data_IF_203666332549
#
_entry.id   IF_203666332549
#
_cell.length_a   1.000
_cell.length_b   1.000
_cell.length_c   1.000
_cell.angle_alpha   90.00
_cell.angle_beta   90.00
_cell.angle_gamma   90.00
#
_symmetry.space_group_name_H-M   'P 1'
#
loop_
_entity.id
_entity.type
_entity.pdbx_description
1 polymer ?
#
# COMPACT_ATOMS: atom_id res chain seq x y z
N UNK A 1 11.31 -36.09 38.16
CA UNK A 1 10.20 -34.63 37.82
C UNK A 1 11.14 -34.15 36.52
N UNK A 2 10.12 -34.49 35.56
CA UNK A 2 10.32 -34.20 34.34
C UNK A 2 9.94 -32.68 34.36
N UNK A 3 10.46 -31.49 33.77
CA UNK A 3 10.21 -30.81 33.48
C UNK A 3 9.36 -30.80 31.68
N UNK A 4 8.06 -30.44 31.50
CA UNK A 4 7.55 -30.35 29.84
C UNK A 4 8.03 -28.86 29.87
N UNK A 5 8.46 -28.85 28.81
CA UNK A 5 8.88 -27.50 28.06
C UNK A 5 7.53 -26.90 26.98
N UNK A 6 6.92 -26.37 27.55
CA UNK A 6 5.78 -25.90 26.78
C UNK A 6 6.46 -24.97 25.54
N UNK A 7 6.23 -25.48 24.04
CA UNK A 7 6.63 -25.16 22.93
C UNK A 7 5.61 -24.05 22.54
N UNK A 8 5.21 -23.19 22.55
CA UNK A 8 4.50 -21.71 22.49
C UNK A 8 5.04 -21.92 20.82
N UNK A 9 3.89 -22.58 19.94
CA UNK A 9 3.85 -21.88 18.66
C UNK A 9 3.17 -21.15 18.66
N UNK A 10 3.50 -20.01 18.33
CA UNK A 10 3.77 -18.47 17.65
C UNK A 10 2.88 -18.64 16.21
N UNK A 11 1.52 -18.95 16.03
CA UNK A 11 0.57 -18.75 14.67
C UNK A 11 1.00 -17.74 14.31
N UNK A 12 2.39 -17.83 13.40
CA UNK A 12 2.60 -16.39 12.31
C UNK A 12 1.30 -15.98 11.55
N UNK A 13 0.26 -15.67 11.70
CA UNK A 13 -0.95 -15.23 10.93
C UNK A 13 -0.35 -14.35 9.79
N UNK A 14 -0.49 -15.00 8.81
CA UNK A 14 0.03 -14.06 7.38
C UNK A 14 -0.91 -13.48 6.74
N UNK A 15 -0.55 -12.20 7.26
CA UNK A 15 -2.06 -10.94 6.41
C UNK A 15 -2.48 -11.47 5.19
N UNK A 16 -3.58 -11.66 4.85
CA UNK A 16 -4.14 -11.78 3.61
C UNK A 16 -3.68 -10.71 2.43
N UNK A 17 -3.07 -11.87 1.69
CA UNK A 17 -2.31 -10.90 0.61
C UNK A 17 -3.41 -10.00 -0.31
N UNK A 18 -2.48 -8.77 -0.38
CA UNK A 18 -2.91 -7.78 -1.64
C UNK A 18 -3.41 -8.34 -2.72
N UNK A 19 -4.16 -7.86 -3.20
CA UNK A 19 -4.59 -8.64 -4.31
C UNK A 19 -4.95 -7.04 -5.77
N UNK A 20 -4.16 -7.04 -6.36
CA UNK A 20 -3.73 -6.21 -7.84
C UNK A 20 -4.66 -6.73 -8.97
N UNK A 21 -5.69 -5.59 -9.58
CA UNK A 21 -6.61 -6.26 -10.52
C UNK A 21 -6.50 -5.49 -11.71
N UNK A 22 -7.54 -5.59 -12.67
CA UNK A 22 -8.05 -4.30 -13.69
C UNK A 22 -6.83 -3.82 -14.57
N UNK A 23 -6.30 -2.92 -15.36
CA UNK A 23 -5.60 -2.95 -16.67
C UNK A 23 -4.05 -3.24 -16.25
N UNK A 24 -3.66 -4.58 -15.90
CA UNK A 24 -2.74 -5.35 -15.69
C UNK A 24 -2.23 -6.60 -16.17
N UNK A 25 -1.18 -6.83 -16.70
CA UNK A 25 -0.88 -7.96 -17.41
C UNK A 25 -1.00 -9.08 -16.14
N UNK A 26 -0.70 -9.08 -15.17
CA UNK A 26 -0.96 -10.38 -14.20
C UNK A 26 -1.53 -10.17 -12.92
N UNK A 27 -2.37 -10.06 -12.96
CA UNK A 27 -3.64 -9.59 -11.86
C UNK A 27 -3.63 -10.90 -10.70
N UNK A 28 -3.96 -10.97 -9.76
CA UNK A 28 -3.74 -11.35 -8.58
C UNK A 28 -3.15 -10.84 -7.09
N UNK A 29 -3.02 -12.25 -6.50
CA UNK A 29 -2.12 -11.24 -5.56
C UNK A 29 -0.29 -11.00 -5.26
N UNK A 30 -0.21 -9.80 -4.46
CA UNK A 30 1.02 -9.03 -4.61
C UNK A 30 1.73 -9.66 -3.31
N UNK A 31 2.77 -10.25 -3.32
CA UNK A 31 3.88 -10.28 -1.87
C UNK A 31 4.47 -9.11 -1.45
N UNK A 32 4.20 -8.29 -0.54
CA UNK A 32 4.67 -7.33 -0.38
C UNK A 32 6.18 -7.04 0.23
N UNK A 33 6.39 -7.82 1.11
CA UNK A 33 7.55 -8.27 1.62
C UNK A 33 8.98 -8.33 0.74
N UNK A 34 8.52 -8.88 -0.51
CA UNK A 34 9.87 -9.18 -1.55
C UNK A 34 9.98 -8.06 -2.05
N UNK A 35 9.21 -6.61 -1.92
CA UNK A 35 9.33 -5.31 -2.22
C UNK A 35 10.03 -4.80 -1.84
N UNK A 36 11.48 -3.35 -2.21
CA UNK A 36 11.97 -2.79 -1.68
C UNK A 36 11.34 -1.85 -0.60
N UNK A 37 11.13 -2.18 0.30
CA UNK A 37 10.38 -0.91 1.25
C UNK A 37 11.31 0.66 1.39
N UNK A 38 10.45 1.80 1.63
CA UNK A 38 10.90 2.83 1.87
C UNK A 38 10.27 3.23 3.05
N UNK A 39 10.95 4.41 3.95
CA UNK A 39 10.40 4.85 4.80
C UNK A 39 10.46 6.56 4.33
N UNK A 40 9.24 7.13 5.20
CA UNK A 40 9.03 8.31 5.24
C UNK A 40 8.29 8.88 6.85
N UNK A 41 8.01 10.01 6.58
CA UNK A 41 7.32 10.57 7.93
C UNK A 41 6.39 11.38 6.99
N UNK A 42 4.84 11.03 7.12
CA UNK A 42 3.85 11.66 7.09
C UNK A 42 2.87 12.42 8.27
N UNK A 43 2.62 13.96 8.01
CA UNK A 43 1.47 14.65 8.74
C UNK A 43 0.13 14.78 8.62
N UNK A 44 -0.86 14.69 9.01
CA UNK A 44 -2.20 14.86 8.57
C UNK A 44 -2.84 15.48 10.28
N UNK A 45 -3.58 16.36 9.53
CA UNK A 45 -4.60 17.29 10.60
C UNK A 45 -5.71 15.17 10.96
N UNK A 46 -6.03 15.69 12.36
CA UNK A 46 -6.93 14.59 13.00
C UNK A 46 -8.08 15.49 13.49
N UNK A 47 -9.16 15.28 14.18
CA UNK A 47 -10.24 15.70 15.02
C UNK A 47 -9.90 16.10 16.42
N UNK A 48 -8.20 15.06 16.63
CA UNK A 48 -7.40 15.90 18.00
C UNK A 48 -6.57 16.16 17.65
N UNK A 49 -6.37 16.95 16.16
CA UNK A 49 -4.75 17.73 16.06
C UNK A 49 -4.29 17.31 15.35
N UNK A 50 -3.36 17.97 14.47
CA UNK A 50 -2.65 17.13 14.00
C UNK A 50 -1.80 16.13 14.34
N UNK A 51 -1.47 14.72 13.66
CA UNK A 51 -0.42 13.91 13.91
C UNK A 51 0.69 13.54 12.98
N UNK A 52 2.09 13.32 13.28
CA UNK A 52 2.87 12.88 12.59
C UNK A 52 3.20 11.43 12.85
N UNK A 53 3.62 10.74 12.10
CA UNK A 53 3.64 9.55 11.99
C UNK A 53 5.63 8.75 11.11
N UNK A 54 6.02 8.09 11.79
CA UNK A 54 6.91 7.44 10.63
C UNK A 54 6.28 6.28 10.40
N UNK A 55 6.32 5.98 8.73
CA UNK A 55 6.01 4.87 8.10
C UNK A 55 7.15 4.15 7.08
N UNK A 56 6.75 3.01 7.00
CA UNK A 56 7.89 2.03 6.41
C UNK A 56 6.66 0.86 5.10
N UNK A 57 7.14 0.56 4.29
CA UNK A 57 6.48 -0.48 3.10
C UNK A 57 6.79 0.52 1.36
N UNK A 58 6.36 -0.83 0.60
CA UNK A 58 7.05 -0.42 -0.37
C UNK A 58 6.23 0.72 -0.86
N UNK A 59 6.64 1.04 -2.14
CA UNK A 59 5.94 2.15 -2.73
C UNK A 59 4.79 1.50 -4.09
N UNK A 60 3.45 2.63 -3.27
CA UNK A 60 1.76 1.96 -4.16
C UNK A 60 2.71 1.80 -5.78
N UNK A 61 3.54 2.84 -6.56
CA UNK A 61 4.37 2.21 -7.75
C UNK A 61 4.52 0.79 -8.33
N UNK A 62 5.07 0.21 -7.20
CA UNK A 62 5.98 -0.51 -7.22
C UNK A 62 5.16 -1.89 -7.06
N UNK A 63 4.26 -1.48 -6.20
CA UNK A 63 2.93 -2.77 -6.25
C UNK A 63 2.62 -2.96 -7.11
N UNK A 64 1.79 -1.78 -7.65
CA UNK A 64 0.79 -2.11 -9.01
C UNK A 64 1.97 -2.02 -10.86
N UNK A 65 3.67 -2.15 -10.32
CA UNK A 65 4.06 -2.40 -11.42
C UNK A 65 4.55 -3.94 -11.30
N UNK A 66 4.62 -4.63 -9.85
CA UNK A 66 4.86 -6.55 -9.83
C UNK A 66 3.88 -6.81 -10.39
N UNK A 67 2.21 -6.36 -11.05
CA UNK A 67 1.30 -6.83 -11.84
C UNK A 67 1.44 -6.74 -12.97
N UNK A 68 2.22 -5.59 -13.19
CA UNK A 68 2.78 -4.65 -15.00
C UNK A 68 1.46 -4.22 -15.48
N UNK A 69 1.55 -2.86 -15.03
CA UNK A 69 0.56 -1.85 -15.41
C UNK A 69 0.51 -1.92 -17.12
N UNK A 70 -0.50 -2.30 -17.35
CA UNK A 70 -0.23 -2.01 -18.70
C UNK A 70 -0.55 -0.88 -19.66
N UNK A 71 -0.33 -0.76 -21.31
CA UNK A 71 -0.01 0.24 -22.26
C UNK A 71 -0.47 -0.15 -23.56
N UNK A 72 -0.19 0.90 -24.34
CA UNK A 72 -0.50 0.64 -25.49
C UNK A 72 1.25 1.49 -26.10
N UNK A 73 1.93 0.58 -26.67
CA UNK A 73 3.32 0.92 -27.43
C UNK A 73 2.95 2.47 -27.86
N UNK A 74 4.49 3.03 -27.41
CA UNK A 74 4.64 4.41 -27.65
C UNK A 74 3.60 5.45 -27.53
N UNK A 75 2.74 5.07 -26.99
CA UNK A 75 1.43 5.99 -26.31
C UNK A 75 1.52 6.62 -24.81
N UNK A 76 2.31 6.06 -24.23
CA UNK A 76 2.07 6.24 -22.72
C UNK A 76 0.99 6.26 -21.79
N UNK A 77 -0.33 4.99 -22.47
CA UNK A 77 -1.50 4.97 -22.24
C UNK A 77 -1.88 5.12 -20.03
N UNK A 78 -0.70 4.09 -20.17
CA UNK A 78 -0.83 4.22 -18.24
C UNK A 78 -0.63 5.43 -17.81
N UNK A 79 -0.35 6.21 -17.89
CA UNK A 79 -0.39 7.88 -17.25
C UNK A 79 -1.74 8.41 -17.17
N UNK A 80 -2.84 7.65 -17.94
CA UNK A 80 -4.01 8.05 -17.91
C UNK A 80 -5.05 7.39 -16.97
N UNK A 81 -4.69 6.00 -15.96
CA UNK A 81 -5.07 5.13 -15.28
C UNK A 81 -4.84 5.81 -13.86
N UNK A 82 -5.78 5.19 -13.17
CA UNK A 82 -5.88 5.31 -11.82
C UNK A 82 -6.45 4.19 -11.23
N UNK A 83 -5.43 4.15 -10.07
CA UNK A 83 -5.35 3.11 -9.08
C UNK A 83 -6.63 3.08 -7.98
N UNK A 84 -7.69 2.38 -7.79
CA UNK A 84 -8.74 2.32 -6.85
C UNK A 84 -8.06 1.61 -5.88
N UNK A 85 -7.81 1.88 -4.69
CA UNK A 85 -7.73 1.59 -3.90
C UNK A 85 -8.88 1.32 -2.82
N UNK A 86 -9.06 -0.03 -1.53
CA UNK A 86 -10.12 -0.16 -1.27
C UNK A 86 -9.44 -1.03 0.03
N UNK A 87 -10.15 -1.02 1.07
CA UNK A 87 -10.25 -1.57 2.71
C UNK A 87 -11.12 -2.88 2.52
N UNK A 88 -10.62 -3.33 3.73
CA UNK A 88 -11.79 -4.37 3.74
C UNK A 88 -13.08 -4.03 4.08
N UNK A 89 -13.49 -2.66 4.70
CA UNK A 89 -14.84 -2.12 5.17
C UNK A 89 -15.36 -1.38 3.89
N UNK A 90 -14.99 -1.73 2.40
CA UNK A 90 -15.17 -1.13 1.43
C UNK A 90 -14.62 0.20 1.17
N UNK A 91 -14.05 0.83 2.08
CA UNK A 91 -13.57 2.40 1.70
C UNK A 91 -12.93 2.11 0.62
N UNK A 92 -12.98 3.11 -0.34
CA UNK A 92 -12.52 3.07 -1.61
C UNK A 92 -12.01 4.68 -1.80
N UNK A 93 -10.70 4.99 -2.71
CA UNK A 93 -9.84 5.99 -3.02
C UNK A 93 -9.08 5.51 -3.82
N UNK A 94 -9.39 7.34 -4.67
CA UNK A 94 -8.43 7.17 -5.90
C UNK A 94 -7.27 7.54 -6.01
N UNK A 95 -6.51 7.45 -6.95
CA UNK A 95 -4.87 7.79 -7.19
C UNK A 95 -4.20 7.41 -8.33
N UNK A 96 -4.26 8.46 -8.82
CA UNK A 96 -3.56 8.66 -10.28
C UNK A 96 -2.63 8.03 -10.48
N UNK A 97 -2.06 7.31 -11.44
CA UNK A 97 -0.81 7.14 -12.13
C UNK A 97 -0.19 8.09 -12.14
N UNK A 98 -0.09 8.92 -12.87
CA UNK A 98 0.59 10.04 -13.01
C UNK A 98 1.07 11.07 -11.43
N UNK A 99 0.70 10.55 -11.00
CA UNK A 99 1.13 11.12 -9.20
C UNK A 99 2.02 10.73 -8.66
N UNK A 100 2.30 8.69 -9.09
CA UNK A 100 3.20 7.85 -8.49
C UNK A 100 4.48 7.81 -9.38
N UNK A 101 4.26 7.90 -10.63
CA UNK A 101 4.86 7.78 -11.78
C UNK A 101 5.72 8.93 -11.71
N UNK A 102 7.60 8.03 -12.22
CA UNK A 102 8.55 9.52 -11.74
C UNK A 102 9.06 10.28 -13.10
N UNK A 103 7.55 10.26 -14.38
CA UNK A 103 7.59 10.74 -15.37
C UNK A 103 6.82 12.20 -15.31
N UNK A 104 5.45 11.72 -13.76
CA UNK A 104 4.93 12.55 -13.49
C UNK A 104 5.09 13.11 -12.21
N UNK A 105 4.45 13.20 -11.22
CA UNK A 105 4.66 14.24 -9.67
C UNK A 105 5.82 13.22 -8.60
N UNK A 106 5.56 12.09 -9.10
CA UNK A 106 7.12 11.28 -8.46
C UNK A 106 6.98 11.11 -7.35
N UNK A 107 4.99 11.20 -6.56
CA UNK A 107 4.45 10.96 -5.12
C UNK A 107 4.72 9.88 -4.34
N UNK A 108 5.88 10.01 -3.37
CA UNK A 108 5.80 8.68 -2.49
C UNK A 108 4.70 8.04 -1.77
N UNK A 109 3.82 7.72 -2.42
CA UNK A 109 2.66 7.11 -2.01
C UNK A 109 3.43 5.73 -2.02
N UNK A 110 3.05 5.13 -0.42
CA UNK A 110 3.19 3.91 0.42
C UNK A 110 2.43 2.86 0.47
N UNK A 111 2.07 1.86 0.34
CA UNK A 111 1.65 0.38 0.82
C UNK A 111 2.42 0.36 2.55
N UNK A 112 2.10 1.13 3.46
CA UNK A 112 2.73 0.72 4.74
C UNK A 112 2.74 -0.47 5.50
N UNK A 113 3.62 -1.31 6.05
CA UNK A 113 3.47 -2.45 6.78
C UNK A 113 3.80 -2.22 8.06
N UNK A 114 4.33 -0.67 8.33
CA UNK A 114 4.85 -0.61 9.82
C UNK A 114 4.37 1.21 9.99
N UNK A 115 4.26 0.84 11.36
CA UNK A 115 4.21 2.55 11.98
C UNK A 115 4.66 2.75 13.01
N UNK A 116 5.83 3.79 13.24
CA UNK A 116 6.91 4.06 14.26
C UNK A 116 7.30 2.76 14.66
N UNK A 117 8.33 2.17 13.63
CA UNK A 117 8.98 1.10 14.03
C UNK A 117 8.26 -0.10 14.26
N UNK A 118 6.71 -0.01 14.12
CA UNK A 118 6.02 -1.17 14.76
C UNK A 118 5.24 -2.01 13.81
N UNK A 119 5.60 -3.11 13.82
CA UNK A 119 4.82 -3.88 12.47
C UNK A 119 2.94 -3.32 12.16
N UNK A 120 2.22 -3.09 11.57
CA UNK A 120 0.59 -3.02 11.19
C UNK A 120 0.20 -4.63 11.05
N UNK A 121 -0.53 -4.86 11.32
CA UNK A 121 -1.41 -6.15 11.54
C UNK A 121 -2.08 -6.38 10.54
N UNK A 122 -2.08 -5.07 9.11
CA UNK A 122 -2.48 -5.06 8.20
C UNK A 122 -2.10 -3.85 7.36
N UNK A 123 -1.99 -4.40 6.14
CA UNK A 123 -0.99 -3.29 5.16
C UNK A 123 -2.42 -2.01 5.18
N UNK A 124 -1.81 -0.69 4.82
CA UNK A 124 -2.07 0.61 5.06
C UNK A 124 -1.69 1.47 3.84
N UNK A 125 -2.79 2.38 2.82
CA UNK A 125 -2.22 3.12 1.84
C UNK A 125 -1.92 4.70 3.08
N UNK A 126 -1.16 5.45 2.78
CA UNK A 126 -0.36 6.24 3.25
C UNK A 126 -0.15 7.58 1.96
N UNK A 127 -0.76 8.46 1.50
CA UNK A 127 -0.67 9.18 0.98
C UNK A 127 0.21 11.39 1.88
N UNK A 128 1.07 10.72 1.18
CA UNK A 128 2.14 11.71 2.18
C UNK A 128 1.57 13.33 1.47
N UNK A 129 1.66 14.65 2.02
CA UNK A 129 1.26 15.83 1.52
C UNK A 129 -0.08 15.78 1.61
N UNK A 130 -1.10 14.74 1.94
CA UNK A 130 -2.53 15.50 2.23
C UNK A 130 -2.84 15.80 3.48
N UNK A 131 -3.60 16.91 3.54
CA UNK A 131 -3.75 17.62 4.50
C UNK A 131 -4.38 16.68 5.71
N UNK A 132 -4.90 15.91 5.51
CA UNK A 132 -5.76 14.89 5.98
C UNK A 132 -5.98 13.19 5.82
N UNK A 133 -5.87 12.66 6.34
CA UNK A 133 -5.97 11.22 6.29
C UNK A 133 -6.85 10.23 5.38
N UNK A 134 -7.71 11.75 4.53
CA UNK A 134 -8.93 11.47 3.87
C UNK A 134 -8.33 10.59 3.01
N UNK A 135 -7.21 10.22 2.43
CA UNK A 135 -7.11 9.35 1.15
C UNK A 135 -6.22 8.40 1.49
N UNK A 136 -6.10 7.81 2.85
CA UNK A 136 -5.37 7.03 3.63
C UNK A 136 -6.53 5.74 3.64
N UNK A 137 -5.96 4.45 3.17
CA UNK A 137 -6.62 3.39 3.19
C UNK A 137 -6.23 2.71 4.81
N UNK A 138 -7.27 1.98 5.71
CA UNK A 138 -6.85 0.52 6.64
C UNK A 138 -7.43 -0.10 5.93
N UNK A 139 -6.72 -1.40 6.58
CA UNK A 139 -6.81 -2.67 6.33
C UNK A 139 -6.92 -3.13 4.92
N UNK A 140 -6.17 -2.85 4.14
CA UNK A 140 -6.03 -2.30 2.46
C UNK A 140 -5.78 -3.63 2.19
N UNK A 141 -7.20 -4.02 0.85
CA UNK A 141 -7.29 -5.14 0.31
C UNK A 141 -6.93 -5.15 -1.05
N UNK A 142 -7.18 -4.38 -1.39
CA UNK A 142 -7.40 -4.86 -2.79
C UNK A 142 -7.23 -2.99 -3.76
N UNK A 143 -6.25 -2.85 -5.23
CA UNK A 143 -5.66 -2.49 -5.91
C UNK A 143 -6.70 -2.44 -7.18
N UNK A 144 -7.03 -2.02 -8.06
CA UNK A 144 -8.04 -1.95 -8.92
C UNK A 144 -7.38 -1.07 -9.82
N UNK A 145 -6.54 -1.34 -11.12
CA UNK A 145 -6.19 -0.40 -11.85
C UNK A 145 -7.27 0.00 -13.52
N UNK A 146 -7.58 1.15 -13.76
CA UNK A 146 -8.74 1.11 -14.18
C UNK A 146 -8.66 2.91 -15.18
#
# INVERSE_FOLDING_TARGET
>A
MRLLAACALFACTAAAPLTVTGLVQHPGPVTLDKLKSVTLDAKFSTMHGPQAHHWAGPLLRDVVNEAGVTDEPGKKTFMRHVIMARGADGYAVSIAIAEIDPMGEAKQVIVALRQDDKPLPTPRLIVPGDASFARGVHDLKSLDVR
#
